data_IF_154490628489
#
_entry.id   IF_154490628489
#
_cell.length_a   1.000
_cell.length_b   1.000
_cell.length_c   1.000
_cell.angle_alpha   90.00
_cell.angle_beta   90.00
_cell.angle_gamma   90.00
#
_symmetry.space_group_name_H-M   'P 1'
#
loop_
_entity.id
_entity.type
_entity.pdbx_description
1 polymer ?
#
# COMPACT_ATOMS: atom_id res chain seq x y z
N UNK A 1 -17.97 -5.70 0.93
CA UNK A 1 -16.60 -5.52 1.14
C UNK A 1 -15.60 -6.67 0.56
N UNK A 2 -15.50 -7.71 0.51
CA UNK A 2 -15.16 -9.15 -0.20
C UNK A 2 -15.06 -8.59 -2.06
N UNK A 3 -16.38 -8.37 -2.47
CA UNK A 3 -16.75 -8.01 -3.39
C UNK A 3 -16.15 -7.10 -3.91
N UNK A 4 -15.92 -6.35 -3.29
CA UNK A 4 -15.54 -4.82 -3.57
C UNK A 4 -13.50 -4.70 -3.86
N UNK A 5 -13.23 -5.58 -3.08
CA UNK A 5 -11.86 -6.01 -3.55
C UNK A 5 -11.50 -6.83 -4.19
N UNK A 6 -12.20 -8.11 -4.26
CA UNK A 6 -12.23 -8.54 -5.42
C UNK A 6 -11.00 -8.36 -6.12
N UNK A 7 -11.30 -7.81 -7.26
CA UNK A 7 -10.74 -7.35 -8.84
C UNK A 7 -9.33 -7.00 -8.49
N UNK A 8 -8.98 -6.14 -6.71
CA UNK A 8 -7.50 -5.90 -6.22
C UNK A 8 -6.59 -7.47 -5.98
N UNK A 9 -7.50 -8.00 -5.62
CA UNK A 9 -6.82 -9.48 -4.90
C UNK A 9 -6.52 -10.23 -5.68
N UNK A 10 -7.55 -10.69 -7.15
CA UNK A 10 -7.14 -11.30 -7.79
C UNK A 10 -5.97 -10.90 -8.84
N UNK A 11 -5.93 -9.38 -9.50
CA UNK A 11 -4.97 -8.68 -9.82
C UNK A 11 -3.61 -8.83 -8.87
N UNK A 12 -3.41 -8.52 -7.94
CA UNK A 12 -2.26 -8.87 -6.94
C UNK A 12 -1.76 -10.49 -7.19
N UNK A 13 -2.80 -11.36 -6.80
CA UNK A 13 -2.48 -13.13 -6.84
C UNK A 13 -2.14 -13.25 -7.87
N UNK A 14 -2.40 -13.02 -9.29
CA UNK A 14 -1.89 -12.94 -10.37
C UNK A 14 -0.40 -12.41 -11.06
N UNK A 15 -0.36 -11.05 -10.40
CA UNK A 15 1.00 -10.18 -10.81
C UNK A 15 1.91 -10.62 -9.76
N UNK A 16 2.18 -11.34 -8.53
CA UNK A 16 2.74 -11.93 -7.62
C UNK A 16 3.53 -12.82 -8.25
N UNK A 17 2.90 -13.80 -9.52
CA UNK A 17 3.36 -15.03 -10.01
C UNK A 17 4.88 -14.64 -10.85
N UNK A 18 4.56 -13.56 -11.64
CA UNK A 18 6.28 -12.79 -12.47
C UNK A 18 5.62 -11.57 -12.08
N UNK A 19 6.31 -10.91 -11.16
CA UNK A 19 6.60 -9.78 -11.23
C UNK A 19 7.36 -8.92 -11.86
N UNK A 20 7.38 -7.43 -12.34
CA UNK A 20 8.43 -6.74 -13.13
C UNK A 20 9.68 -6.89 -11.55
N UNK A 21 10.98 -6.44 -12.50
CA UNK A 21 11.97 -6.23 -11.91
C UNK A 21 11.64 -5.23 -10.60
N UNK A 22 11.04 -4.37 -11.07
CA UNK A 22 11.06 -3.12 -9.86
C UNK A 22 9.18 -3.10 -9.97
N UNK A 23 8.47 -3.34 -8.53
CA UNK A 23 7.15 -2.84 -8.58
C UNK A 23 7.24 -1.87 -7.22
N UNK A 24 6.10 -0.94 -7.99
CA UNK A 24 5.79 0.45 -7.66
C UNK A 24 4.38 0.17 -6.79
N UNK A 25 4.31 0.73 -5.58
CA UNK A 25 2.82 0.57 -5.08
C UNK A 25 2.56 1.86 -4.42
N UNK A 26 1.83 3.04 -4.89
CA UNK A 26 1.46 4.13 -4.52
C UNK A 26 -0.24 3.99 -3.94
N UNK A 27 0.12 4.60 -2.40
CA UNK A 27 -1.25 4.43 -1.79
C UNK A 27 -2.00 6.13 -1.31
N UNK A 28 -2.63 6.36 -2.01
CA UNK A 28 -2.98 7.86 -1.91
C UNK A 28 -4.61 7.39 -1.68
N UNK A 29 -5.02 8.03 -0.35
CA UNK A 29 -6.22 7.66 0.24
C UNK A 29 -6.45 9.02 1.15
N UNK A 30 -8.01 9.40 0.70
CA UNK A 30 -8.65 10.52 1.55
C UNK A 30 -9.29 9.64 3.11
N UNK A 31 -9.35 8.76 3.25
CA UNK A 31 -9.90 8.44 3.97
C UNK A 31 -10.65 6.64 4.14
N UNK A 32 -10.33 5.93 4.76
CA UNK A 32 -10.95 4.68 5.27
C UNK A 32 -10.92 4.31 6.33
N UNK A 33 -12.02 3.04 6.48
CA UNK A 33 -12.00 2.99 8.00
C UNK A 33 -11.20 1.45 8.85
N UNK A 34 -11.39 1.06 9.79
CA UNK A 34 -10.79 -0.19 10.68
C UNK A 34 -10.94 -1.01 9.57
N UNK A 35 -12.19 -1.65 8.52
CA UNK A 35 -12.03 -3.06 8.13
C UNK A 35 -11.67 -2.69 6.77
N UNK A 36 -11.70 -1.74 6.07
CA UNK A 36 -10.95 -1.23 4.79
C UNK A 36 -9.74 -1.62 5.28
N UNK A 37 -9.05 -1.00 6.24
CA UNK A 37 -7.43 -1.33 6.76
C UNK A 37 -7.10 -2.21 7.12
N UNK A 38 -7.80 -3.56 7.45
CA UNK A 38 -7.50 -4.76 7.77
C UNK A 38 -7.15 -5.50 6.16
N UNK A 39 -7.94 -4.72 5.36
CA UNK A 39 -7.79 -5.59 3.91
C UNK A 39 -6.97 -4.96 2.94
N UNK A 40 -6.63 -3.88 3.02
CA UNK A 40 -5.19 -3.50 2.89
C UNK A 40 -4.32 -3.94 3.38
N UNK A 41 -3.87 -4.18 4.37
CA UNK A 41 -2.68 -5.01 5.73
C UNK A 41 -2.63 -6.30 4.57
N UNK A 42 -3.59 -7.19 4.51
CA UNK A 42 -3.70 -8.51 3.89
C UNK A 42 -3.81 -8.65 2.50
N UNK A 43 -3.53 -7.10 1.65
CA UNK A 43 -3.35 -7.13 -0.23
C UNK A 43 -1.59 -7.00 -0.13
N UNK A 44 -1.28 -6.08 0.90
CA UNK A 44 0.16 -5.49 0.95
C UNK A 44 0.84 -6.55 1.52
N UNK A 45 0.37 -7.30 2.17
CA UNK A 45 1.08 -8.32 2.86
C UNK A 45 1.47 -9.48 1.50
N UNK A 46 0.58 -10.04 0.68
CA UNK A 46 0.58 -10.62 -0.63
C UNK A 46 1.98 -9.95 -1.54
N UNK A 47 2.30 -8.53 -1.82
CA UNK A 47 2.46 -7.86 -2.50
C UNK A 47 4.18 -8.30 -1.79
N UNK A 48 4.53 -8.43 -0.58
CA UNK A 48 5.40 -8.44 -0.22
C UNK A 48 6.48 -9.49 -0.56
N UNK A 49 5.38 -10.71 -1.45
CA UNK A 49 6.19 -12.10 -1.90
C UNK A 49 6.85 -11.44 -3.20
N UNK A 50 6.82 -10.46 -3.66
CA UNK A 50 7.54 -10.36 -4.46
C UNK A 50 8.71 -10.31 -4.29
N UNK A 51 9.55 -9.47 -3.06
CA UNK A 51 11.13 -9.21 -2.94
C UNK A 51 11.61 -10.36 -2.43
N UNK A 52 10.53 -11.92 -2.18
CA UNK A 52 11.25 -13.27 -2.54
C UNK A 52 12.01 -13.79 -4.03
N UNK A 53 10.91 -12.79 -4.69
CA UNK A 53 11.24 -13.44 -6.24
C UNK A 53 12.32 -12.70 -6.84
N UNK A 54 13.28 -11.59 -6.36
CA UNK A 54 14.55 -11.01 -6.60
C UNK A 54 14.19 -9.78 -6.93
N UNK A 55 12.51 -9.02 -7.06
CA UNK A 55 12.12 -7.90 -7.43
C UNK A 55 12.20 -6.92 -6.67
N UNK A 56 12.47 -6.05 -6.75
CA UNK A 56 12.49 -4.58 -5.80
C UNK A 56 10.90 -4.21 -5.77
N UNK A 57 11.09 -3.48 -4.90
CA UNK A 57 9.61 -3.55 -4.16
C UNK A 57 9.71 -1.82 -3.30
N UNK A 58 8.93 -1.22 -3.72
CA UNK A 58 8.76 0.46 -3.37
C UNK A 58 7.33 0.52 -2.66
N UNK A 59 6.68 0.96 -1.61
CA UNK A 59 5.74 1.65 -1.05
C UNK A 59 5.99 3.23 -1.28
N UNK A 60 4.78 3.52 -1.13
CA UNK A 60 5.01 5.24 -1.46
C UNK A 60 3.57 5.53 -0.19
N UNK A 61 3.31 6.23 0.26
CA UNK A 61 1.83 6.79 1.56
C UNK A 61 2.12 8.58 0.82
N UNK A 62 1.24 8.15 0.18
CA UNK A 62 0.83 10.29 -0.13
C UNK A 62 -0.24 10.47 0.95
N UNK A 63 0.30 11.46 1.60
CA UNK A 63 -0.97 12.37 2.26
C UNK A 63 -0.90 13.89 2.03
N UNK A 64 -2.06 14.34 2.79
CA UNK A 64 -2.34 16.23 2.54
C UNK A 64 -1.55 16.70 3.47
N UNK A 65 -1.20 18.00 3.35
CA UNK A 65 -0.91 18.74 4.52
C UNK A 65 -1.79 19.13 5.69
N UNK A 66 -1.62 18.94 6.74
CA UNK A 66 -1.99 18.68 7.93
C UNK A 66 -3.03 17.79 8.24
N UNK A 67 -3.34 16.62 7.38
CA UNK A 67 -3.57 15.45 7.49
C UNK A 67 -2.53 13.95 8.23
N UNK A 68 -2.44 14.43 9.53
CA UNK A 68 -1.63 13.84 10.27
C UNK A 68 -2.49 12.39 10.71
N UNK A 69 -3.80 11.98 10.67
CA UNK A 69 -4.73 10.71 10.57
C UNK A 69 -4.21 9.98 9.75
N UNK A 70 -3.99 10.45 8.05
CA UNK A 70 -3.70 9.35 7.25
C UNK A 70 -2.14 9.31 7.49
N UNK A 71 -1.72 10.07 7.62
CA UNK A 71 -0.17 10.05 7.63
C UNK A 71 0.38 8.27 9.19
N UNK A 72 -0.34 8.97 10.00
CA UNK A 72 -0.08 7.86 11.48
C UNK A 72 -0.56 6.64 10.40
N UNK A 73 -1.69 6.02 10.07
CA UNK A 73 -2.13 5.00 9.41
C UNK A 73 -1.26 4.68 8.24
N UNK A 74 -0.12 5.48 7.77
CA UNK A 74 0.67 4.87 6.70
C UNK A 74 1.79 4.35 7.56
N UNK A 75 1.97 4.92 8.62
CA UNK A 75 3.11 5.11 9.83
C UNK A 75 2.96 3.60 10.76
N UNK A 76 1.48 3.27 10.57
CA UNK A 76 1.16 1.78 11.16
C UNK A 76 1.19 0.85 10.56
N UNK A 77 0.96 0.78 9.32
CA UNK A 77 0.86 -0.01 7.87
C UNK A 77 2.70 -0.21 7.65
N UNK A 78 3.57 0.28 8.06
CA UNK A 78 4.95 0.41 7.51
C UNK A 78 5.59 -0.64 8.74
N UNK A 79 5.33 -0.37 10.02
CA UNK A 79 5.66 -1.10 10.95
C UNK A 79 4.84 -2.32 11.13
N UNK A 80 3.77 -2.54 11.03
CA UNK A 80 2.77 -3.93 11.39
C UNK A 80 3.21 -4.25 9.47
N UNK A 81 3.70 -4.52 8.39
CA UNK A 81 4.29 -5.51 7.28
C UNK A 81 5.60 -5.30 7.59
N UNK A 82 6.59 -4.27 8.21
CA UNK A 82 7.79 -4.48 8.47
C UNK A 82 8.31 -4.05 7.08
N UNK A 83 7.97 -3.45 6.22
CA UNK A 83 8.57 -2.96 5.07
C UNK A 83 8.65 -1.52 5.15
N UNK A 84 10.14 -0.56 5.03
CA UNK A 84 10.43 0.85 4.76
C UNK A 84 8.75 1.60 3.79
N UNK A 85 8.66 2.41 4.09
CA UNK A 85 6.99 3.51 2.99
C UNK A 85 8.21 4.53 2.90
N UNK A 86 8.13 5.28 1.82
CA UNK A 86 8.17 6.34 1.34
C UNK A 86 6.77 7.33 1.59
N UNK A 87 7.17 7.95 2.80
CA UNK A 87 5.77 9.10 2.89
C UNK A 87 6.03 10.46 1.92
N UNK A 88 5.48 10.67 1.49
CA UNK A 88 5.02 11.89 0.68
C UNK A 88 3.87 12.57 0.91
N UNK A 89 4.61 13.92 0.97
CA UNK A 89 3.14 14.99 1.53
C UNK A 89 2.39 15.05 0.18
N UNK A 90 1.58 15.85 -0.17
CA UNK A 90 0.66 16.17 -1.43
C UNK A 90 0.41 17.35 -0.90
N UNK A 91 1.01 18.40 -1.29
CA UNK A 91 0.66 19.66 -1.41
C UNK A 91 -0.54 20.43 -3.08
N UNK A 92 -0.70 21.59 -2.57
CA UNK A 92 -1.42 22.08 -3.65
C UNK A 92 -0.34 23.11 -4.31
N UNK A 93 0.28 23.08 -5.22
CA UNK A 93 1.26 23.45 -5.86
C UNK A 93 0.13 24.74 -5.88
N UNK A 94 0.71 25.97 -5.79
CA UNK A 94 0.01 27.08 -5.81
C UNK A 94 0.38 27.84 -6.73
#
# INVERSE_FOLDING_TARGET
>A
MAEFFAPVDNWITSYIEEPAEMTCVDMNLEYFNSASAKVFISLLEKLKHVTFKNGKFIFNWYYEDGDEDILERGEYFSVVLDVPFNFIKTGSFS
#
